data_IF_884684099002
#
_entry.id   IF_884684099002
#
_cell.length_a   1.000
_cell.length_b   1.000
_cell.length_c   1.000
_cell.angle_alpha   90.00
_cell.angle_beta   90.00
_cell.angle_gamma   90.00
#
_symmetry.space_group_name_H-M   'P 1'
#
loop_
_entity.id
_entity.type
_entity.pdbx_description
1 polymer ?
#
# COMPACT_ATOMS: atom_id res chain seq x y z
N UNK A 1 8.81 11.98 4.43
CA UNK A 1 9.70 11.54 3.46
C UNK A 1 8.78 10.91 1.73
N UNK A 2 9.26 11.09 1.06
CA UNK A 2 8.32 10.70 -0.18
C UNK A 2 8.57 9.25 -0.23
N UNK A 3 7.36 8.44 -0.04
CA UNK A 3 7.15 7.38 -0.16
C UNK A 3 7.62 6.62 -1.90
N UNK A 4 8.32 5.31 -1.55
CA UNK A 4 8.44 4.91 -2.99
C UNK A 4 8.62 3.37 -2.92
N UNK A 5 8.24 3.01 -4.19
CA UNK A 5 7.99 1.37 -4.59
C UNK A 5 8.75 1.05 -5.24
N UNK A 6 9.27 -0.11 -4.61
CA UNK A 6 10.55 -1.48 -5.28
C UNK A 6 9.90 -2.27 -5.90
N UNK A 7 10.29 -2.28 -7.14
CA UNK A 7 10.10 -3.78 -8.05
C UNK A 7 12.08 -3.86 -7.76
N UNK A 8 11.92 -5.71 -8.42
CA UNK A 8 13.39 -6.15 -8.14
C UNK A 8 13.99 -5.12 -9.54
N UNK A 9 15.56 -4.87 -8.66
CA UNK A 9 16.49 -3.75 -9.16
C UNK A 9 15.91 -1.99 -9.78
N UNK A 10 14.31 -1.81 -9.45
CA UNK A 10 14.08 -1.11 -9.74
C UNK A 10 13.34 -0.04 -8.60
N UNK A 11 12.93 1.03 -8.79
CA UNK A 11 12.92 2.16 -7.83
C UNK A 11 11.75 3.51 -8.33
N UNK A 12 10.36 3.42 -7.71
CA UNK A 12 9.62 4.26 -8.50
C UNK A 12 9.05 4.86 -7.89
N UNK A 13 9.13 6.46 -7.75
CA UNK A 13 8.51 7.81 -6.82
C UNK A 13 7.37 8.40 -7.20
N UNK A 14 6.70 9.12 -6.46
CA UNK A 14 5.26 9.06 -6.64
C UNK A 14 5.31 10.34 -8.07
N UNK A 15 4.93 10.50 -9.01
CA UNK A 15 4.18 11.25 -10.03
C UNK A 15 3.78 12.54 -9.06
N UNK A 16 3.92 13.43 -10.02
CA UNK A 16 3.42 15.06 -9.57
C UNK A 16 2.29 14.87 -10.30
N UNK A 17 1.55 15.97 -9.91
CA UNK A 17 -0.32 16.26 -10.48
C UNK A 17 0.23 16.11 -11.83
N UNK A 18 0.80 16.49 -12.58
CA UNK A 18 1.24 16.48 -14.22
C UNK A 18 2.54 15.38 -14.39
N UNK A 19 2.46 14.26 -14.80
CA UNK A 19 3.37 13.15 -15.16
C UNK A 19 4.61 14.08 -15.41
N UNK A 20 4.77 14.89 -16.91
CA UNK A 20 5.85 14.98 -17.70
C UNK A 20 6.16 16.24 -16.79
N UNK A 21 5.90 16.86 -15.57
CA UNK A 21 6.36 17.62 -14.80
C UNK A 21 7.28 17.17 -13.23
N UNK A 22 7.30 16.01 -13.41
CA UNK A 22 7.41 15.22 -12.28
C UNK A 22 9.17 14.61 -12.16
N UNK A 23 10.08 15.29 -11.45
CA UNK A 23 11.45 15.22 -11.53
C UNK A 23 12.18 14.11 -10.46
N UNK A 24 12.98 13.74 -10.95
CA UNK A 24 13.50 12.30 -10.12
C UNK A 24 14.90 13.66 -9.21
N UNK A 25 14.68 14.39 -8.33
CA UNK A 25 15.20 15.30 -7.33
C UNK A 25 16.76 15.06 -7.81
N UNK A 26 17.56 14.60 -8.71
CA UNK A 26 18.84 14.24 -8.96
C UNK A 26 19.18 13.06 -8.76
N UNK A 27 18.11 12.07 -8.34
CA UNK A 27 18.47 11.15 -7.69
C UNK A 27 18.53 9.88 -8.56
N UNK A 28 19.33 9.47 -9.37
CA UNK A 28 20.13 8.50 -10.68
C UNK A 28 19.68 7.24 -10.33
N UNK A 29 19.01 6.52 -9.40
CA UNK A 29 18.54 5.37 -8.70
C UNK A 29 17.28 5.19 -9.22
N UNK A 30 16.31 6.01 -9.64
CA UNK A 30 14.72 6.45 -10.25
C UNK A 30 14.89 5.84 -11.63
N UNK A 31 13.88 4.80 -11.46
CA UNK A 31 13.47 4.05 -12.69
C UNK A 31 12.51 4.61 -13.21
N UNK A 32 11.46 5.76 -12.81
CA UNK A 32 10.56 6.22 -13.37
C UNK A 32 9.54 6.41 -12.24
N UNK A 33 8.14 6.73 -12.95
CA UNK A 33 7.10 7.38 -11.31
C UNK A 33 5.69 6.25 -11.59
N UNK A 34 5.50 6.87 -9.74
CA UNK A 34 3.84 5.73 -10.21
C UNK A 34 3.01 6.69 -9.35
N UNK A 35 1.13 6.78 -9.81
CA UNK A 35 0.43 7.16 -9.67
C UNK A 35 -0.59 6.22 -9.01
N UNK A 36 -0.85 6.15 -8.14
CA UNK A 36 -2.14 5.71 -7.34
C UNK A 36 -3.41 5.91 -7.47
N UNK A 37 -4.46 5.17 -8.02
CA UNK A 37 -5.59 5.41 -8.31
C UNK A 37 -6.68 4.38 -7.37
N UNK A 38 -7.72 4.79 -7.66
CA UNK A 38 -8.74 4.24 -6.59
C UNK A 38 -9.03 2.50 -7.41
N UNK A 39 -8.48 2.36 -8.27
CA UNK A 39 -8.78 0.79 -8.91
C UNK A 39 -7.49 0.50 -9.57
N UNK A 40 -6.09 1.17 -8.72
CA UNK A 40 -4.72 0.95 -9.11
C UNK A 40 -3.61 1.68 -8.97
N UNK A 41 -2.16 1.14 -9.28
CA UNK A 41 -1.11 2.06 -9.64
C UNK A 41 -0.75 1.81 -10.86
N UNK A 42 -0.51 3.22 -11.84
CA UNK A 42 0.11 3.38 -12.82
C UNK A 42 1.74 3.51 -12.72
N UNK A 43 2.15 2.62 -13.79
CA UNK A 43 3.99 3.24 -13.48
C UNK A 43 4.13 4.01 -14.79
N UNK A 44 5.03 4.92 -15.03
CA UNK A 44 5.13 5.26 -15.80
C UNK A 44 6.74 5.87 -15.74
N UNK A 45 7.52 5.73 -16.81
CA UNK A 45 8.97 5.68 -17.22
C UNK A 45 9.14 7.29 -16.77
N UNK A 46 10.87 7.39 -17.56
CA UNK A 46 11.34 8.99 -16.67
C UNK A 46 10.99 9.92 -17.69
N UNK A 47 10.45 9.78 -19.17
CA UNK A 47 9.54 10.55 -20.24
C UNK A 47 8.30 10.59 -19.60
N UNK A 48 8.22 10.36 -18.53
CA UNK A 48 6.41 10.36 -18.00
C UNK A 48 5.65 9.22 -19.23
N UNK A 49 6.08 8.44 -19.80
CA UNK A 49 4.72 7.49 -20.83
C UNK A 49 4.47 6.22 -19.76
N UNK A 50 2.96 6.04 -19.94
CA UNK A 50 2.43 5.20 -19.29
C UNK A 50 2.55 3.94 -19.83
N UNK A 51 3.55 2.78 -19.11
CA UNK A 51 3.77 1.68 -19.52
C UNK A 51 3.38 0.34 -18.78
N UNK A 52 2.80 0.61 -17.32
CA UNK A 52 1.80 -0.52 -16.97
C UNK A 52 1.21 0.00 -15.66
N UNK A 53 0.22 -1.12 -15.23
CA UNK A 53 -1.12 -0.44 -14.14
C UNK A 53 -0.60 -1.66 -13.50
N UNK A 54 -0.29 -1.46 -12.16
CA UNK A 54 -1.09 -2.71 -11.41
C UNK A 54 -2.18 -2.30 -10.95
N UNK A 55 -3.39 -3.44 -11.23
CA UNK A 55 -4.58 -3.35 -11.15
C UNK A 55 -4.68 -3.86 -10.00
N UNK A 56 -5.82 -3.33 -9.28
CA UNK A 56 -6.75 -3.94 -7.86
C UNK A 56 -7.83 -3.90 -7.99
N UNK A 57 -8.21 -4.82 -7.76
CA UNK A 57 -10.05 -5.11 -8.54
C UNK A 57 -10.99 -5.39 -7.07
N UNK A 58 -12.02 -5.10 -7.17
CA UNK A 58 -12.63 -5.07 -5.99
C UNK A 58 -12.68 -6.52 -5.18
N UNK A 59 -12.27 -7.40 -6.02
CA UNK A 59 -12.38 -8.77 -4.76
C UNK A 59 -10.85 -8.74 -3.88
N UNK A 60 -10.06 -7.75 -4.61
CA UNK A 60 -8.85 -7.71 -3.73
C UNK A 60 -7.35 -8.34 -4.39
N UNK A 61 -7.99 -8.96 -5.69
CA UNK A 61 -6.55 -9.44 -6.80
C UNK A 61 -5.92 -8.11 -6.84
N UNK A 62 -4.47 -8.53 -6.98
CA UNK A 62 -3.51 -7.54 -8.03
C UNK A 62 -3.36 -8.30 -8.58
N UNK A 63 -2.83 -7.77 -9.73
CA UNK A 63 -2.09 -7.89 -11.24
C UNK A 63 -1.60 -6.55 -11.83
N UNK A 64 -0.15 -7.19 -12.47
CA UNK A 64 0.33 -6.21 -13.62
C UNK A 64 -0.19 -6.64 -14.48
N UNK A 65 -0.46 -5.19 -15.50
CA UNK A 65 -0.90 -5.22 -16.66
C UNK A 65 -0.20 -4.61 -17.55
N UNK A 66 0.03 -4.46 -18.82
CA UNK A 66 0.86 -3.55 -20.19
C UNK A 66 -0.16 -2.23 -20.41
N UNK A 67 -0.02 -1.42 -19.67
CA UNK A 67 -0.99 0.10 -20.04
C UNK A 67 0.19 0.48 -21.02
N UNK A 68 -1.01 1.50 -22.49
CA UNK A 68 -0.36 2.70 -23.06
C UNK A 68 -1.48 3.49 -23.45
N UNK A 69 -0.69 4.74 -23.22
CA UNK A 69 -1.44 6.05 -23.19
C UNK A 69 -1.64 6.25 -25.21
N UNK A 70 -2.38 6.38 -25.71
CA UNK A 70 -2.80 6.41 -27.11
C UNK A 70 -3.12 8.19 -27.36
N UNK A 71 -3.34 9.08 -27.14
CA UNK A 71 -3.89 9.77 -26.65
C UNK A 71 -5.32 10.20 -27.29
N UNK A 72 -5.71 9.65 -27.28
CA UNK A 72 -7.91 9.43 -27.51
C UNK A 72 -7.79 8.61 -26.17
N UNK A 73 -6.86 8.15 -25.51
CA UNK A 73 -7.22 7.51 -23.72
C UNK A 73 -6.36 5.96 -23.38
N UNK A 74 -6.27 5.64 -22.62
CA UNK A 74 -5.42 4.67 -22.40
C UNK A 74 -5.82 3.12 -22.71
N UNK A 75 -4.89 2.07 -22.81
CA UNK A 75 -5.17 1.16 -23.37
C UNK A 75 -4.50 0.28 -22.71
N UNK A 76 -5.38 -0.55 -21.76
CA UNK A 76 -5.11 -1.94 -21.20
C UNK A 76 -4.79 -2.91 -21.84
N UNK A 77 -4.12 -3.84 -21.43
CA UNK A 77 -3.92 -5.50 -21.93
C UNK A 77 -3.78 -6.47 -20.76
N UNK A 78 -4.83 -7.22 -20.57
CA UNK A 78 -4.86 -8.21 -19.26
C UNK A 78 -3.60 -9.54 -19.36
N UNK A 79 -2.65 -8.97 -19.38
CA UNK A 79 -1.11 -9.56 -19.04
C UNK A 79 0.42 -8.24 -19.19
N UNK A 80 1.22 -8.79 -18.98
CA UNK A 80 2.13 -8.30 -18.93
C UNK A 80 3.21 -8.59 -20.53
N UNK A 81 3.59 -7.57 -21.57
CA UNK A 81 4.31 -8.24 -22.60
C UNK A 81 6.09 -7.85 -22.14
N UNK A 82 6.89 -9.01 -22.83
CA UNK A 82 8.34 -8.84 -22.31
C UNK A 82 8.60 -7.33 -21.95
N UNK A 83 8.58 -6.49 -22.77
CA UNK A 83 8.90 -4.86 -22.18
C UNK A 83 8.45 -4.73 -21.12
N UNK A 84 7.32 -4.37 -20.88
CA UNK A 84 6.79 -4.72 -19.22
C UNK A 84 7.43 -5.10 -18.40
N UNK A 85 7.43 -6.20 -18.55
CA UNK A 85 8.09 -6.84 -17.80
C UNK A 85 9.76 -6.46 -17.47
N UNK A 86 10.14 -6.64 -18.34
CA UNK A 86 12.01 -6.05 -17.74
C UNK A 86 11.90 -4.30 -17.75
N UNK A 87 10.85 -3.44 -17.84
CA UNK A 87 10.67 -2.21 -16.93
C UNK A 87 10.56 -2.56 -15.91
N UNK A 88 9.78 -3.47 -15.50
CA UNK A 88 9.33 -3.69 -14.32
C UNK A 88 10.06 -4.55 -12.95
N UNK A 89 10.81 -5.04 -13.96
CA UNK A 89 12.24 -6.08 -13.43
C UNK A 89 11.43 -7.25 -13.00
N UNK A 90 10.32 -7.68 -13.16
CA UNK A 90 9.61 -8.78 -13.28
C UNK A 90 9.83 -9.92 -14.13
N UNK A 91 10.54 -9.89 -14.97
CA UNK A 91 11.07 -10.74 -16.23
C UNK A 91 11.87 -12.07 -15.59
N UNK A 92 11.22 -13.06 -15.63
CA UNK A 92 11.39 -14.15 -15.40
C UNK A 92 10.98 -14.59 -14.09
N UNK A 93 9.95 -13.75 -13.54
CA UNK A 93 9.74 -14.33 -12.00
C UNK A 93 8.11 -15.17 -12.17
N UNK A 94 8.24 -16.25 -11.37
CA UNK A 94 7.62 -17.18 -11.12
C UNK A 94 6.00 -16.38 -10.61
N UNK A 95 4.99 -17.06 -11.03
CA UNK A 95 3.77 -16.71 -10.60
C UNK A 95 3.63 -16.21 -9.32
N UNK A 96 4.12 -17.19 -8.58
CA UNK A 96 3.87 -16.89 -6.99
C UNK A 96 4.44 -15.60 -6.09
N UNK A 97 5.84 -15.45 -6.99
CA UNK A 97 6.75 -14.42 -6.34
C UNK A 97 6.06 -13.08 -6.80
N UNK A 98 5.42 -12.80 -8.00
CA UNK A 98 5.01 -12.17 -8.72
C UNK A 98 3.71 -11.51 -7.69
N UNK A 99 2.87 -12.67 -7.64
CA UNK A 99 1.58 -12.33 -6.54
C UNK A 99 2.33 -11.27 -5.59
N UNK A 100 3.23 -11.88 -4.73
CA UNK A 100 3.74 -11.64 -3.40
C UNK A 100 4.26 -9.77 -3.73
N UNK A 101 5.00 -9.87 -4.76
CA UNK A 101 5.35 -8.66 -4.93
C UNK A 101 4.43 -7.50 -5.39
N UNK A 102 3.16 -8.03 -6.15
CA UNK A 102 2.42 -7.12 -6.30
C UNK A 102 1.61 -6.75 -5.15
N UNK A 103 1.35 -7.98 -4.05
CA UNK A 103 0.75 -7.26 -2.73
C UNK A 103 1.70 -6.29 -2.15
N UNK A 104 2.55 -6.94 -1.92
CA UNK A 104 3.34 -6.06 -0.73
C UNK A 104 3.82 -4.84 -1.45
N UNK A 105 3.33 -4.31 -2.94
CA UNK A 105 3.17 -2.67 -3.05
C UNK A 105 2.29 -2.18 -2.76
N UNK A 106 0.89 -2.86 -2.91
CA UNK A 106 -0.36 -2.42 -2.67
C UNK A 106 -0.34 -2.10 -1.26
N UNK A 107 0.06 -3.29 -0.62
CA UNK A 107 -0.29 -3.29 1.47
C UNK A 107 0.60 -1.79 1.66
N UNK A 108 2.23 -1.94 1.25
CA UNK A 108 2.98 -0.94 1.81
C UNK A 108 2.54 0.61 1.52
N UNK A 109 2.11 0.68 0.08
CA UNK A 109 0.91 2.31 0.16
C UNK A 109 -0.09 1.88 1.05
N UNK A 110 -1.17 1.42 1.09
CA UNK A 110 -1.85 1.24 2.31
C UNK A 110 -1.93 1.70 3.61
N UNK A 111 -0.21 1.26 3.91
CA UNK A 111 -0.28 1.34 5.19
C UNK A 111 0.75 2.99 5.30
N UNK A 112 1.55 3.32 4.75
CA UNK A 112 1.76 5.04 4.11
C UNK A 112 1.00 5.58 3.88
N UNK A 113 -0.38 5.41 3.50
CA UNK A 113 -1.53 6.22 3.56
C UNK A 113 -2.46 6.18 4.80
N UNK A 114 -2.66 5.01 5.64
CA UNK A 114 -2.51 5.28 6.80
C UNK A 114 -2.00 5.97 7.87
N UNK A 115 -1.02 6.27 7.78
CA UNK A 115 0.32 6.69 8.25
C UNK A 115 -0.34 8.38 8.21
N UNK A 116 -0.30 8.53 6.91
CA UNK A 116 -0.55 10.05 6.54
C UNK A 116 -1.93 10.65 7.36
N UNK A 117 -2.98 9.75 7.39
CA UNK A 117 -4.08 10.09 7.18
C UNK A 117 -3.87 9.97 9.36
N UNK A 118 -3.20 9.38 9.55
CA UNK A 118 -3.24 9.44 11.49
C UNK A 118 -2.58 10.39 11.73
N UNK A 119 -0.96 10.97 10.94
CA UNK A 119 -0.41 11.86 11.62
C UNK A 119 -0.97 12.96 11.29
N UNK A 120 -1.80 13.30 10.12
CA UNK A 120 -2.60 14.79 9.85
C UNK A 120 -3.43 14.79 10.53
N UNK A 121 -4.33 13.94 11.25
CA UNK A 121 -5.26 14.52 12.62
C UNK A 121 -4.67 14.24 13.71
N UNK A 122 -3.23 14.04 14.21
CA UNK A 122 -2.34 14.26 15.49
C UNK A 122 -2.44 13.18 16.47
N UNK A 123 -3.20 11.62 15.48
CA UNK A 123 -3.69 10.55 15.94
C UNK A 123 -2.25 9.67 15.88
N UNK A 124 -1.94 8.65 16.66
CA UNK A 124 -0.59 7.32 16.26
C UNK A 124 -1.35 6.34 16.28
N UNK A 125 -0.55 5.10 15.89
CA UNK A 125 -0.90 3.81 15.81
C UNK A 125 -0.47 3.34 17.00
N UNK A 126 -0.13 3.47 17.96
CA UNK A 126 -0.64 3.32 19.62
C UNK A 126 -1.62 3.42 19.97
N UNK A 127 -1.83 4.62 19.90
CA UNK A 127 -3.24 4.79 20.00
C UNK A 127 -4.72 3.78 19.39
N UNK A 128 -4.37 2.99 18.18
CA UNK A 128 -4.83 2.20 17.63
C UNK A 128 -4.80 1.29 18.24
N UNK A 129 -4.00 0.85 18.71
CA UNK A 129 -3.26 -0.25 19.64
C UNK A 129 -4.35 -0.71 20.88
N UNK A 130 -4.26 0.81 21.47
CA UNK A 130 -4.94 0.77 22.86
C UNK A 130 -6.42 0.79 22.91
N UNK A 131 -7.23 1.42 21.72
CA UNK A 131 -8.33 0.99 21.07
C UNK A 131 -8.57 -0.21 20.68
N UNK A 132 -7.88 -1.15 19.71
CA UNK A 132 -7.69 -2.63 19.74
C UNK A 132 -7.81 -3.46 21.07
N UNK A 133 -6.98 -3.43 22.24
CA UNK A 133 -7.25 -3.58 24.04
C UNK A 133 -8.73 -3.23 24.49
N UNK A 134 -9.64 -2.14 24.20
CA UNK A 134 -10.44 -1.95 24.88
C UNK A 134 -10.47 -0.77 25.49
N UNK A 135 -8.87 0.03 25.32
CA UNK A 135 -9.03 1.31 26.06
C UNK A 135 -10.17 2.33 25.80
N UNK A 136 -10.44 3.42 26.22
CA UNK A 136 -11.48 4.21 26.18
C UNK A 136 -10.45 5.41 24.72
N UNK A 137 -11.21 5.70 23.47
CA UNK A 137 -11.13 6.28 22.63
C UNK A 137 -11.92 7.08 22.03
N UNK A 138 -11.62 8.39 21.88
CA UNK A 138 -12.86 9.28 21.42
C UNK A 138 -13.39 8.72 20.03
N UNK A 139 -14.47 9.82 19.60
CA UNK A 139 -15.42 9.28 18.54
C UNK A 139 -14.72 9.88 17.78
N UNK A 140 -13.67 11.02 17.80
CA UNK A 140 -13.11 11.43 16.42
C UNK A 140 -11.83 10.88 16.24
N UNK A 141 -10.96 10.40 17.16
CA UNK A 141 -10.05 9.32 16.85
C UNK A 141 -10.60 7.89 16.28
N UNK A 142 -11.47 7.49 16.59
CA UNK A 142 -12.55 5.87 16.04
C UNK A 142 -12.20 6.34 14.68
N UNK A 143 -13.31 7.56 14.42
CA UNK A 143 -13.38 8.11 12.80
C UNK A 143 -12.04 7.90 12.09
N UNK A 144 -10.90 8.63 12.50
CA UNK A 144 -9.80 8.60 12.38
C UNK A 144 -9.19 7.22 11.51
N UNK A 145 -9.47 6.27 12.93
CA UNK A 145 -8.63 5.09 12.03
C UNK A 145 -10.15 4.45 11.06
N UNK A 146 -10.89 4.90 10.96
CA UNK A 146 -11.86 4.44 9.61
C UNK A 146 -11.47 4.99 8.35
N UNK A 147 -11.26 6.27 8.53
CA UNK A 147 -10.64 7.08 7.60
C UNK A 147 -9.39 6.36 7.02
N UNK A 148 -8.10 5.82 7.72
CA UNK A 148 -7.50 5.65 7.61
C UNK A 148 -7.17 3.83 7.39
N UNK A 149 -8.40 3.48 6.97
CA UNK A 149 -8.68 2.09 7.11
C UNK A 149 -8.55 1.55 7.73
N UNK A 150 -8.19 1.01 8.49
CA UNK A 150 -7.61 0.61 10.44
C UNK A 150 -8.88 -0.31 10.32
N UNK A 151 -9.95 0.08 10.26
CA UNK A 151 -11.48 -0.44 10.43
C UNK A 151 -12.26 -0.56 9.78
N UNK A 152 -13.33 -1.44 9.67
CA UNK A 152 -14.05 -1.80 8.91
C UNK A 152 -15.45 -0.90 9.32
N UNK A 153 -15.18 -0.36 10.63
CA UNK A 153 -16.41 0.20 11.18
C UNK A 153 -16.08 1.40 11.76
N UNK A 154 -16.86 2.68 11.82
CA UNK A 154 -16.59 3.48 12.92
C UNK A 154 -16.16 3.74 14.53
N UNK A 155 -16.83 2.27 14.75
CA UNK A 155 -17.16 2.39 16.12
C UNK A 155 -15.18 1.82 16.33
N UNK A 156 -15.29 0.93 15.50
CA UNK A 156 -13.79 0.31 15.14
C UNK A 156 -13.50 -1.12 16.10
N UNK A 157 -14.53 -1.01 17.56
CA UNK A 157 -14.79 -2.35 18.43
C UNK A 157 -16.34 -2.69 18.40
N UNK A 158 -16.73 -3.69 18.28
CA UNK A 158 -17.60 -4.22 19.08
C UNK A 158 -17.75 -4.38 20.82
N UNK A 159 -19.62 -4.38 20.82
CA UNK A 159 -19.34 -4.12 22.30
C UNK A 159 -19.14 -5.41 23.38
N UNK A 160 -18.53 -6.62 22.84
CA UNK A 160 -17.73 -7.51 23.42
C UNK A 160 -16.43 -7.28 22.99
N UNK A 161 -15.67 -6.39 22.79
CA UNK A 161 -14.38 -6.15 22.58
C UNK A 161 -13.86 -6.98 21.09
N UNK A 162 -14.69 -7.32 20.16
CA UNK A 162 -14.04 -7.73 19.09
C UNK A 162 -13.66 -6.10 18.12
N UNK A 163 -12.28 -6.81 17.49
CA UNK A 163 -11.69 -5.94 16.56
C UNK A 163 -12.23 -5.77 15.29
N UNK A 164 -12.71 -4.59 15.06
CA UNK A 164 -13.45 -5.06 13.37
C UNK A 164 -12.22 -4.17 12.87
N UNK A 165 -11.23 -4.71 12.87
CA UNK A 165 -9.68 -4.56 11.41
C UNK A 165 -10.24 -4.56 10.31
N UNK A 166 -9.73 -3.61 9.25
CA UNK A 166 -9.58 -3.87 8.21
C UNK A 166 -8.44 -4.32 7.60
N UNK A 167 -8.55 -4.49 6.49
CA UNK A 167 -6.92 -5.55 6.32
C UNK A 167 -5.66 -4.72 6.46
N UNK A 168 -5.49 -3.52 6.14
CA UNK A 168 -4.57 -2.32 6.50
C UNK A 168 -4.24 -2.90 8.39
N UNK A 169 -5.59 -2.48 9.48
CA UNK A 169 -5.08 -2.79 10.56
C UNK A 169 -4.71 -4.55 10.97
N UNK A 170 -4.91 -4.88 10.28
CA UNK A 170 -4.42 -6.44 10.97
C UNK A 170 -3.37 -6.27 10.06
N UNK A 171 -2.60 -6.12 9.32
CA UNK A 171 -1.36 -5.52 8.36
C UNK A 171 -0.64 -5.58 9.48
N UNK A 172 -0.81 -3.95 9.61
CA UNK A 172 0.21 -2.99 10.68
C UNK A 172 0.24 -3.64 11.70
N UNK A 173 -1.17 -4.23 12.27
CA UNK A 173 -0.26 -5.10 13.56
C UNK A 173 0.47 -6.20 13.21
N UNK A 174 0.37 -6.94 12.75
CA UNK A 174 0.91 -7.85 12.46
C UNK A 174 2.61 -7.74 11.93
N UNK A 175 2.99 -6.34 10.89
CA UNK A 175 4.06 -6.04 10.36
C UNK A 175 4.77 -5.17 12.22
N UNK A 176 4.41 -4.71 12.67
CA UNK A 176 4.09 -3.79 14.46
C UNK A 176 4.55 -4.70 15.53
N UNK A 177 4.59 -6.82 14.93
CA UNK A 177 4.87 -7.94 16.25
C UNK A 177 3.98 -8.03 16.70
N UNK A 178 2.04 -7.37 16.66
CA UNK A 178 1.82 -7.48 17.41
C UNK A 178 0.79 -9.54 17.22
N UNK A 179 0.15 -9.92 18.02
CA UNK A 179 -0.63 -11.05 18.05
C UNK A 179 -1.60 -11.18 18.37
N UNK A 180 -2.63 -11.97 18.61
CA UNK A 180 -3.69 -11.37 19.49
C UNK A 180 -4.02 -12.94 20.46
N UNK A 181 -3.79 -12.65 21.66
CA UNK A 181 -3.81 -13.23 22.86
C UNK A 181 -4.54 -13.30 24.16
N UNK A 182 -5.49 -13.77 24.65
CA UNK A 182 -5.94 -13.60 25.59
C UNK A 182 -7.07 -12.69 25.89
N UNK A 183 -7.53 -12.38 24.63
CA UNK A 183 -8.48 -11.16 23.82
C UNK A 183 -7.58 -10.03 23.98
N UNK A 184 -6.28 -10.09 24.10
CA UNK A 184 -5.11 -8.21 24.07
C UNK A 184 -4.71 -9.21 22.60
N UNK A 185 -4.33 -7.74 21.59
CA UNK A 185 -3.20 -7.62 20.99
C UNK A 185 -1.80 -7.11 22.19
N UNK A 186 -1.47 -7.82 21.97
CA UNK A 186 -0.31 -8.49 22.41
C UNK A 186 1.41 -8.15 21.99
N UNK A 187 2.33 -7.45 21.89
CA UNK A 187 3.41 -6.97 21.16
C UNK A 187 4.22 -8.77 21.47
N UNK A 188 4.45 -9.71 20.42
CA UNK A 188 5.31 -10.13 20.75
C UNK A 188 7.13 -9.99 20.90
N UNK A 189 7.34 -10.83 21.96
CA UNK A 189 8.78 -10.52 22.63
C UNK A 189 9.78 -10.83 20.91
N UNK A 190 10.56 -10.24 20.40
CA UNK A 190 11.55 -10.49 19.74
C UNK A 190 11.98 -12.17 19.93
N UNK A 191 11.85 -13.10 19.02
CA UNK A 191 12.51 -14.52 19.28
C UNK A 191 13.92 -13.93 19.37
N UNK A 192 14.47 -14.59 20.37
CA UNK A 192 15.84 -14.34 20.96
C UNK A 192 16.81 -15.58 20.33
N UNK A 193 17.41 -14.96 19.19
CA UNK A 193 17.87 -15.51 17.99
C UNK A 193 18.78 -17.43 18.69
N UNK A 194 18.38 -18.21 18.55
CA UNK A 194 18.81 -19.35 18.85
C UNK A 194 19.86 -19.52 18.40
#
# INVERSE_FOLDING_TARGET
>A
MTHVIITPGKKWIPAARVVSKTNAHGDATVTGFYQRLPTGIRFFDLEGALFACLVTNRQGENFFVTATDHGTGQRYMHSTCSITEAKLGIQGMGYMAKKELEQRIVDDLDTHQANQVMEKHGVDFGQFVGMANGEPTSDDTRHVFFKAGLTVDPHGIEDDGYLLAGRTGRRMLSAAGFAYENGKWLKNAPAVAA
#
